data_IF_362475435861
#
_entry.id   IF_362475435861
#
_cell.length_a   1.000
_cell.length_b   1.000
_cell.length_c   1.000
_cell.angle_alpha   90.00
_cell.angle_beta   90.00
_cell.angle_gamma   90.00
#
_symmetry.space_group_name_H-M   'P 1'
#
loop_
_entity.id
_entity.type
_entity.pdbx_description
1 polymer ?
#
# COMPACT_ATOMS: atom_id res chain seq x y z
N UNK A 1 -8.54 -2.17 6.38
CA UNK A 1 -8.07 -3.29 6.52
C UNK A 1 -6.79 -3.80 7.36
N UNK A 2 -6.69 -4.36 8.04
CA UNK A 2 -5.54 -4.64 9.11
C UNK A 2 -5.01 -5.92 7.65
N UNK A 3 -3.40 -5.20 7.86
CA UNK A 3 -2.84 -6.16 7.35
C UNK A 3 -1.50 -7.01 7.81
N UNK A 4 -1.95 -7.32 8.86
CA UNK A 4 -1.19 -7.89 10.19
C UNK A 4 -1.49 -9.42 9.84
N UNK A 5 -0.40 -10.16 10.28
CA UNK A 5 -0.54 -11.44 10.15
C UNK A 5 -1.24 -11.97 11.52
N UNK A 6 -0.91 -10.74 13.12
CA UNK A 6 -1.15 -11.29 14.24
C UNK A 6 -2.41 -11.53 14.66
N UNK A 7 -3.61 -10.94 13.85
CA UNK A 7 -5.19 -10.96 13.90
C UNK A 7 -5.15 -11.86 12.70
N UNK A 8 -4.89 -13.46 12.63
CA UNK A 8 -5.48 -14.54 11.50
C UNK A 8 -4.72 -15.54 12.18
N UNK A 9 -5.29 -16.52 12.29
CA UNK A 9 -5.06 -17.63 11.81
C UNK A 9 -4.82 -18.79 10.72
N UNK A 10 -3.98 -19.19 10.44
CA UNK A 10 -3.81 -19.95 9.06
C UNK A 10 -3.56 -21.69 9.09
N UNK A 11 -3.94 -22.28 8.30
CA UNK A 11 -3.77 -23.81 8.72
C UNK A 11 -2.20 -24.21 8.22
N UNK A 12 -1.48 -24.68 9.11
CA UNK A 12 -0.31 -25.37 8.68
C UNK A 12 0.04 -25.03 7.58
N UNK A 13 -0.39 -26.33 6.41
CA UNK A 13 0.03 -26.31 5.07
C UNK A 13 -0.38 -25.01 4.19
N UNK A 14 -1.16 -24.20 4.61
CA UNK A 14 -1.13 -22.91 3.80
C UNK A 14 0.57 -21.77 3.93
N UNK A 15 1.14 -22.25 5.39
CA UNK A 15 2.37 -21.28 5.19
C UNK A 15 3.83 -22.26 5.12
N UNK A 16 3.99 -21.60 3.75
CA UNK A 16 5.75 -22.52 3.14
C UNK A 16 6.39 -20.97 3.58
N UNK A 17 7.61 -21.78 3.81
CA UNK A 17 8.64 -20.80 3.77
C UNK A 17 8.57 -19.48 3.10
N UNK A 18 8.44 -20.02 0.98
CA UNK A 18 8.51 -18.98 0.30
C UNK A 18 6.59 -17.97 0.43
N UNK A 19 6.40 -18.44 1.15
CA UNK A 19 5.02 -17.16 1.73
C UNK A 19 5.49 -16.40 2.84
N UNK A 20 6.31 -16.52 3.37
CA UNK A 20 6.87 -15.66 4.63
C UNK A 20 8.43 -14.94 4.40
N UNK A 21 8.79 -15.65 3.92
CA UNK A 21 10.12 -15.29 2.94
C UNK A 21 9.99 -14.51 1.75
N UNK A 22 9.06 -13.08 1.57
CA UNK A 22 9.36 -12.57 0.65
C UNK A 22 10.08 -11.67 -0.06
N UNK A 23 11.02 -11.94 0.61
CA UNK A 23 12.50 -10.69 0.15
C UNK A 23 11.91 -9.03 0.65
N UNK A 24 10.94 -8.80 1.25
CA UNK A 24 10.41 -7.86 1.76
C UNK A 24 10.85 -7.47 2.99
N UNK A 25 11.14 -5.61 3.39
CA UNK A 25 11.27 -5.73 5.14
C UNK A 25 10.08 -5.00 5.40
N UNK A 26 9.16 -4.43 4.38
CA UNK A 26 8.42 -3.60 4.45
C UNK A 26 6.58 -4.15 3.75
N UNK A 27 5.55 -3.91 4.22
CA UNK A 27 4.71 -5.45 3.27
C UNK A 27 4.43 -6.69 3.39
N UNK A 28 5.40 -7.02 4.24
CA UNK A 28 6.01 -8.53 4.01
C UNK A 28 4.47 -9.13 4.35
N UNK A 29 3.81 -8.72 5.54
CA UNK A 29 2.85 -9.15 5.86
C UNK A 29 1.23 -8.92 5.19
N UNK A 30 1.54 -8.17 4.00
CA UNK A 30 0.34 -7.85 3.26
C UNK A 30 0.53 -8.65 2.27
N UNK A 31 1.66 -9.04 1.01
CA UNK A 31 2.19 -10.22 0.77
C UNK A 31 2.00 -11.54 0.85
N UNK A 32 2.26 -11.20 2.19
CA UNK A 32 2.17 -13.34 2.38
C UNK A 32 0.38 -13.46 3.10
N UNK A 33 -0.45 -12.51 3.46
CA UNK A 33 -1.28 -12.77 3.63
C UNK A 33 -2.51 -12.93 1.96
N UNK A 34 -1.52 -12.12 0.83
CA UNK A 34 -2.19 -12.20 -0.09
C UNK A 34 -1.78 -13.63 -1.09
N UNK A 35 -1.18 -14.05 -0.51
CA UNK A 35 -0.14 -15.32 -1.08
C UNK A 35 -1.69 -16.83 -0.70
N UNK A 36 -1.15 -16.06 0.62
CA UNK A 36 -2.29 -17.22 1.50
C UNK A 36 -3.92 -17.61 1.18
N UNK A 37 -4.47 -16.00 0.58
CA UNK A 37 -5.67 -15.99 0.51
C UNK A 37 -5.66 -16.51 -0.99
N UNK A 38 -5.05 -16.61 -1.82
CA UNK A 38 -4.59 -17.24 -3.16
C UNK A 38 -5.12 -18.74 -3.38
N UNK A 39 -4.57 -19.44 -2.28
CA UNK A 39 -4.45 -20.75 -2.23
C UNK A 39 -5.24 -21.58 -1.06
N UNK A 40 -5.85 -20.75 -0.47
CA UNK A 40 -6.38 -20.94 0.60
C UNK A 40 -8.18 -21.16 0.12
N UNK A 41 -9.13 -22.84 0.14
CA UNK A 41 -9.87 -22.93 0.07
C UNK A 41 -10.99 -22.40 0.76
N UNK A 42 -11.08 -21.29 1.73
CA UNK A 42 -11.46 -20.56 1.91
C UNK A 42 -11.26 -19.78 3.16
N UNK A 43 -11.98 -18.78 3.63
CA UNK A 43 -11.58 -18.05 4.88
C UNK A 43 -12.74 -17.77 5.48
N UNK A 44 -12.73 -17.73 7.04
CA UNK A 44 -14.10 -17.25 8.31
C UNK A 44 -13.59 -16.02 8.82
N UNK A 45 -14.68 -15.21 9.10
CA UNK A 45 -14.23 -14.34 10.17
C UNK A 45 -14.76 -14.22 11.01
N UNK A 46 -13.98 -13.94 12.31
CA UNK A 46 -14.72 -14.16 13.86
C UNK A 46 -14.26 -12.69 14.47
N UNK A 47 -15.62 -12.47 15.10
CA UNK A 47 -15.52 -11.20 15.72
C UNK A 47 -15.10 -11.51 16.99
N UNK A 48 -13.50 -11.76 16.85
CA UNK A 48 -13.21 -11.72 18.74
C UNK A 48 -11.93 -10.75 18.74
N UNK A 49 -11.79 -10.15 19.70
CA UNK A 49 -10.89 -9.25 20.05
C UNK A 49 -9.40 -10.56 20.64
N UNK A 50 -9.08 -11.31 20.32
CA UNK A 50 -8.07 -12.58 21.02
C UNK A 50 -6.64 -12.05 20.98
N UNK A 51 -6.10 -10.56 20.25
CA UNK A 51 -5.10 -10.25 20.77
C UNK A 51 -4.82 -8.75 20.71
N UNK A 52 -4.02 -8.92 21.80
CA UNK A 52 -3.31 -7.56 22.65
C UNK A 52 -2.26 -6.73 21.98
N UNK A 53 -2.95 -6.35 20.96
CA UNK A 53 -1.04 -5.08 20.43
C UNK A 53 -1.27 -4.29 21.32
N UNK A 54 0.33 -4.42 21.86
CA UNK A 54 1.06 -3.79 22.80
C UNK A 54 2.01 -2.36 21.99
N UNK A 55 1.55 -1.52 21.73
CA UNK A 55 2.40 0.02 21.40
C UNK A 55 3.39 0.61 22.38
N UNK A 56 4.72 0.30 21.78
CA UNK A 56 5.49 1.29 22.59
C UNK A 56 6.51 1.92 21.31
N UNK A 57 7.24 3.20 22.05
CA UNK A 57 7.65 4.03 21.41
C UNK A 57 9.00 3.52 20.45
N UNK A 58 9.18 2.37 21.19
CA UNK A 58 10.88 1.38 20.25
C UNK A 58 9.94 1.01 18.85
N UNK A 59 8.55 0.65 19.02
CA UNK A 59 8.06 -0.20 17.99
C UNK A 59 8.45 0.20 16.73
N UNK A 60 8.84 -0.29 15.61
CA UNK A 60 9.24 -0.30 14.33
C UNK A 60 8.22 0.15 13.07
N UNK A 61 6.80 0.55 13.92
CA UNK A 61 6.10 1.59 13.09
C UNK A 61 6.43 3.31 13.61
N UNK A 62 7.05 3.37 14.49
CA UNK A 62 7.14 4.89 14.90
C UNK A 62 8.89 5.05 14.37
N UNK A 63 9.31 4.22 13.59
CA UNK A 63 10.76 4.26 12.89
C UNK A 63 10.45 5.44 11.50
N UNK A 64 11.48 6.31 11.19
CA UNK A 64 11.91 7.10 9.92
C UNK A 64 11.40 5.91 9.14
N UNK A 65 10.79 5.72 8.30
CA UNK A 65 10.92 4.58 6.86
C UNK A 65 11.70 5.04 6.00
N UNK A 66 12.96 4.47 5.65
CA UNK A 66 14.07 4.27 4.52
C UNK A 66 13.33 5.00 3.55
N UNK A 67 14.02 5.05 2.02
CA UNK A 67 13.55 4.72 1.00
C UNK A 67 13.53 3.72 0.26
N UNK A 68 13.85 2.45 1.36
CA UNK A 68 13.54 1.40 0.80
C UNK A 68 12.22 0.22 1.36
N UNK A 69 11.87 1.11 2.25
CA UNK A 69 10.18 1.24 2.33
C UNK A 69 9.26 1.30 1.22
N UNK A 70 9.36 2.18 0.94
CA UNK A 70 8.60 2.93 -0.08
C UNK A 70 8.84 1.44 -1.72
N UNK A 71 9.63 1.19 -1.56
CA UNK A 71 10.02 0.14 -3.18
C UNK A 71 9.54 -0.98 -2.56
N UNK A 72 9.48 -1.28 -1.02
CA UNK A 72 8.75 -2.67 -0.56
C UNK A 72 7.45 -2.58 -0.64
N UNK A 73 6.98 -1.88 -0.48
CA UNK A 73 5.39 -1.27 -0.48
C UNK A 73 5.36 -1.30 -1.92
N UNK A 74 5.77 -0.59 -3.04
CA UNK A 74 5.55 -0.43 -4.40
C UNK A 74 5.68 -2.12 -5.07
N UNK A 75 6.49 -2.82 -4.28
CA UNK A 75 6.63 -4.36 -4.60
C UNK A 75 5.59 -4.64 -4.62
N UNK A 76 5.13 -4.08 -3.51
CA UNK A 76 3.90 -5.56 -2.56
C UNK A 76 2.94 -5.64 -3.55
N UNK A 77 2.29 -4.56 -3.67
CA UNK A 77 1.16 -3.64 -4.27
C UNK A 77 1.30 -3.96 -5.94
N UNK A 78 2.34 -3.84 -6.66
CA UNK A 78 2.82 -4.67 -7.82
C UNK A 78 2.57 -6.16 -7.90
N UNK A 79 2.89 -6.67 -7.19
CA UNK A 79 2.70 -8.31 -7.00
C UNK A 79 0.99 -8.79 -7.18
N UNK A 80 0.27 -8.08 -5.87
CA UNK A 80 -0.77 -8.35 -5.64
C UNK A 80 -1.54 -8.33 -7.47
N UNK A 81 -1.19 -7.13 -7.71
CA UNK A 81 -1.59 -6.60 -9.00
C UNK A 81 -1.36 -7.82 -9.67
N UNK A 82 0.18 -7.92 -10.46
CA UNK A 82 0.28 -9.13 -11.10
C UNK A 82 -0.80 -10.53 -11.08
N UNK A 83 -0.77 -10.69 -9.82
CA UNK A 83 -1.31 -12.56 -9.56
C UNK A 83 -2.83 -12.40 -8.94
N UNK A 84 -3.05 -11.09 -9.21
CA UNK A 84 -4.80 -11.43 -8.73
C UNK A 84 -5.43 -11.99 -10.04
N UNK A 85 -6.35 -12.90 -9.51
CA UNK A 85 -7.26 -13.42 -10.77
C UNK A 85 -8.34 -11.99 -11.40
N UNK A 86 -8.71 -12.97 -12.04
CA UNK A 86 -9.35 -11.35 -13.50
C UNK A 86 -10.54 -11.25 -12.97
N UNK A 87 -11.43 -12.05 -12.22
CA UNK A 87 -12.53 -11.21 -11.41
C UNK A 87 -12.27 -10.31 -9.67
N UNK A 88 -10.84 -10.10 -9.73
CA UNK A 88 -10.32 -8.96 -8.69
C UNK A 88 -9.62 -8.11 -9.43
N UNK A 89 -9.26 -8.27 -10.79
CA UNK A 89 -8.52 -7.17 -11.64
C UNK A 89 -9.46 -6.12 -11.07
N UNK A 90 -10.42 -5.15 -11.58
CA UNK A 90 -10.97 -4.37 -10.98
C UNK A 90 -10.71 -3.42 -9.45
N UNK A 91 -10.77 -4.62 -8.36
CA UNK A 91 -10.67 -3.99 -6.73
C UNK A 91 -9.11 -3.83 -6.97
N UNK A 92 -8.36 -4.44 -7.32
CA UNK A 92 -6.75 -4.38 -7.33
C UNK A 92 -5.79 -3.35 -8.34
N UNK A 93 -6.47 -3.36 -9.12
CA UNK A 93 -6.05 -2.16 -9.97
C UNK A 93 -6.32 -0.66 -8.99
N UNK A 94 -7.42 -0.71 -8.65
CA UNK A 94 -7.92 0.32 -7.87
C UNK A 94 -7.06 0.50 -6.80
N UNK A 95 -6.79 -0.44 -5.87
CA UNK A 95 -5.51 -0.76 -5.21
C UNK A 95 -4.07 -0.08 -4.89
N UNK A 96 -4.06 -1.13 -5.82
CA UNK A 96 -2.63 -0.40 -6.68
C UNK A 96 -2.46 1.01 -6.69
N UNK A 97 -3.44 1.48 -7.49
CA UNK A 97 -3.09 3.03 -7.78
C UNK A 97 -3.95 4.01 -6.75
N UNK A 98 -4.17 3.47 -5.74
CA UNK A 98 -4.46 4.34 -4.19
C UNK A 98 -3.09 4.02 -3.60
N UNK A 99 -2.52 3.38 -3.85
CA UNK A 99 -1.29 2.81 -2.85
C UNK A 99 0.19 3.83 -3.44
N UNK A 100 0.28 3.75 -5.13
CA UNK A 100 1.12 4.49 -5.49
C UNK A 100 0.90 6.31 -5.18
N UNK A 101 -0.48 6.60 -5.18
CA UNK A 101 -0.67 7.96 -4.68
C UNK A 101 -0.90 8.26 -3.48
N UNK A 102 -1.13 7.38 -2.49
CA UNK A 102 -0.57 7.17 -1.00
C UNK A 102 0.79 7.08 -0.61
N UNK A 103 1.78 6.60 -1.04
CA UNK A 103 3.05 7.15 -0.58
C UNK A 103 3.88 7.95 -1.66
N UNK A 104 3.43 8.46 -2.71
CA UNK A 104 3.75 10.22 -3.02
C UNK A 104 3.05 11.08 -2.02
N UNK A 105 2.37 10.87 -1.51
CA UNK A 105 1.79 11.97 -1.08
C UNK A 105 2.18 12.13 0.52
N UNK A 106 3.02 10.79 1.36
CA UNK A 106 3.35 9.84 2.30
C UNK A 106 5.58 10.72 2.08
N UNK A 107 5.61 10.41 0.91
CA UNK A 107 6.70 11.39 0.62
C UNK A 107 6.97 12.87 1.00
N UNK A 108 5.68 13.43 0.17
CA UNK A 108 5.55 14.51 0.26
C UNK A 108 5.77 15.55 1.28
N UNK A 109 4.83 14.73 2.47
CA UNK A 109 5.12 15.52 3.95
C UNK A 109 5.88 15.51 4.60
N UNK A 110 6.81 14.71 4.38
CA UNK A 110 8.21 14.27 5.13
C UNK A 110 9.16 16.08 5.10
N UNK A 111 9.91 16.13 5.87
CA UNK A 111 10.79 17.32 5.45
C UNK A 111 12.05 16.77 4.64
N UNK A 112 12.51 15.88 4.50
CA UNK A 112 13.39 15.11 4.05
C UNK A 112 12.70 14.56 2.61
N UNK A 113 12.01 15.11 2.20
CA UNK A 113 11.34 14.91 0.72
C UNK A 113 12.65 14.65 -0.20
N UNK A 114 13.39 15.19 -0.60
CA UNK A 114 14.50 15.03 -1.25
C UNK A 114 15.50 13.94 -1.26
N UNK A 115 15.14 13.26 0.11
CA UNK A 115 15.93 11.84 0.29
C UNK A 115 15.16 10.28 -0.66
N UNK A 116 14.41 10.90 -1.25
CA UNK A 116 13.17 9.90 -1.80
C UNK A 116 12.88 10.26 -3.38
N UNK A 117 13.74 11.39 -3.69
CA UNK A 117 13.64 11.50 -5.17
C UNK A 117 13.20 10.88 -6.18
N UNK A 118 13.93 9.43 -5.59
CA UNK A 118 13.78 8.49 -7.08
C UNK A 118 12.49 7.87 -6.84
N UNK A 119 12.43 7.44 -5.74
CA UNK A 119 10.75 6.82 -5.57
C UNK A 119 9.40 8.06 -6.01
N UNK A 120 10.12 9.01 -5.47
CA UNK A 120 8.50 9.59 -6.15
C UNK A 120 9.01 9.85 -7.69
N UNK A 121 9.86 10.17 -7.80
CA UNK A 121 9.88 10.28 -9.67
C UNK A 121 9.20 8.78 -10.26
N UNK A 122 9.52 7.41 -9.59
CA UNK A 122 8.48 6.43 -10.23
C UNK A 122 7.37 6.29 -9.97
N UNK A 123 7.06 6.54 -8.75
CA UNK A 123 5.73 6.82 -8.55
C UNK A 123 4.60 7.76 -9.51
N UNK A 124 5.69 9.07 -9.40
CA UNK A 124 4.41 9.71 -10.78
C UNK A 124 4.57 9.06 -11.96
N UNK A 125 5.29 8.37 -12.24
CA UNK A 125 5.58 8.03 -13.67
C UNK A 125 3.88 6.51 -13.70
N UNK A 126 3.91 5.80 -12.49
CA UNK A 126 3.01 4.95 -12.37
C UNK A 126 1.43 6.16 -12.41
N UNK A 127 2.15 7.07 -11.60
CA UNK A 127 0.83 7.33 -10.91
C UNK A 127 0.24 8.15 -12.71
N UNK A 128 1.03 8.91 -13.88
CA UNK A 128 0.81 9.45 -14.59
C UNK A 128 -0.31 8.37 -15.80
N UNK A 129 0.93 6.83 -15.79
CA UNK A 129 0.66 5.97 -16.38
C UNK A 129 -1.53 5.08 -16.12
N UNK A 130 -1.41 5.41 -14.91
CA UNK A 130 -2.66 5.16 -14.93
C UNK A 130 -3.87 6.31 -14.63
N UNK A 131 -3.25 7.75 -15.02
CA UNK A 131 -4.38 9.27 -14.79
C UNK A 131 -4.85 8.31 -16.34
N UNK A 132 -3.93 7.99 -17.42
CA UNK A 132 -3.94 7.91 -19.03
C UNK A 132 -5.05 6.83 -19.15
N UNK A 133 -5.17 5.71 -17.85
CA UNK A 133 -5.87 4.30 -18.30
C UNK A 133 -7.25 4.74 -18.32
N UNK A 134 -8.08 4.56 -18.85
CA UNK A 134 -9.97 4.57 -19.31
C UNK A 134 -10.45 3.84 -18.46
N UNK A 135 -9.90 2.60 -18.25
CA UNK A 135 -10.42 1.86 -17.10
C UNK A 135 -10.13 2.18 -15.79
N UNK A 136 -9.22 2.42 -15.59
CA UNK A 136 -9.39 3.25 -14.27
C UNK A 136 -9.68 4.21 -13.82
N UNK A 137 -9.77 5.11 -14.67
CA UNK A 137 -10.55 6.69 -14.93
C UNK A 137 -11.92 6.36 -14.48
N UNK A 138 -12.43 5.12 -15.14
CA UNK A 138 -13.62 4.82 -14.77
C UNK A 138 -14.59 3.77 -13.53
N UNK A 139 -13.25 3.17 -13.12
CA UNK A 139 -13.34 2.50 -11.79
C UNK A 139 -14.17 2.85 -10.72
N UNK A 140 -15.32 2.80 -10.67
CA UNK A 140 -15.97 3.18 -9.35
C UNK A 140 -15.24 2.89 -8.25
N UNK A 141 -14.24 1.80 -7.80
CA UNK A 141 -14.06 1.28 -6.47
C UNK A 141 -13.09 2.56 -5.89
N UNK A 142 -12.68 3.57 -7.35
CA UNK A 142 -11.82 4.42 -7.03
C UNK A 142 -11.95 5.83 -6.58
N UNK A 143 -11.78 6.09 -5.63
CA UNK A 143 -11.92 7.44 -4.79
C UNK A 143 -11.93 9.15 -5.77
N UNK A 144 -12.86 9.70 -5.60
CA UNK A 144 -12.44 10.90 -6.38
C UNK A 144 -11.40 11.64 -5.27
N UNK A 145 -10.97 11.67 -4.37
CA UNK A 145 -10.08 11.97 -3.57
C UNK A 145 -9.10 12.10 -4.06
N UNK A 146 -8.81 10.27 -4.58
CA UNK A 146 -7.76 9.69 -4.63
C UNK A 146 -7.14 10.08 -6.08
N UNK A 147 -8.06 10.28 -7.17
CA UNK A 147 -8.32 10.90 -8.57
C UNK A 147 -7.42 12.49 -8.37
N UNK A 148 -8.28 13.38 -7.57
CA UNK A 148 -8.06 14.73 -7.40
C UNK A 148 -6.78 14.75 -6.72
N UNK A 149 -6.26 13.81 -5.98
CA UNK A 149 -4.63 13.93 -5.19
C UNK A 149 -3.56 13.47 -6.01
N UNK A 150 -4.17 12.62 -7.30
CA UNK A 150 -2.84 12.12 -8.49
C UNK A 150 -3.13 13.35 -9.10
N UNK A 151 -4.29 14.33 -9.58
CA UNK A 151 -3.80 14.48 -10.47
C UNK A 151 -2.64 16.13 -9.76
N UNK A 152 -3.11 16.41 -7.89
CA UNK A 152 -2.44 17.82 -7.84
C UNK A 152 -0.80 17.03 -7.89
N UNK A 153 -0.42 15.59 -7.84
CA UNK A 153 0.46 14.93 -7.43
C UNK A 153 1.48 15.20 -8.91
N UNK A 154 0.17 15.36 -9.71
CA UNK A 154 0.99 15.41 -11.26
C UNK A 154 1.80 16.83 -11.59
N UNK A 155 0.31 17.78 -10.89
CA UNK A 155 0.00 19.28 -11.82
C UNK A 155 0.07 19.89 -11.20
N UNK A 156 0.41 20.18 -10.04
CA UNK A 156 0.70 20.97 -8.94
C UNK A 156 1.18 20.33 -7.56
N UNK A 157 2.77 20.00 -8.09
CA UNK A 157 3.21 19.18 -6.48
C UNK A 157 3.51 20.05 -5.91
N UNK A 158 3.72 20.99 -5.82
CA UNK A 158 4.53 22.41 -4.40
C UNK A 158 3.48 22.15 -4.19
N UNK A 159 2.14 22.84 -4.98
CA UNK A 159 0.84 22.85 -3.53
C UNK A 159 0.15 21.25 -2.77
N UNK A 160 0.23 20.56 -3.84
CA UNK A 160 0.13 19.68 -2.85
C UNK A 160 0.90 19.30 -1.61
N UNK A 161 2.24 19.25 -1.92
CA UNK A 161 3.45 19.21 -0.89
C UNK A 161 2.86 20.29 0.59
N UNK A 162 2.19 20.95 -0.13
CA UNK A 162 2.37 22.09 0.80
C UNK A 162 0.95 21.47 2.03
N UNK A 163 -0.32 20.94 1.01
CA UNK A 163 -1.53 20.58 1.36
C UNK A 163 -1.18 19.39 2.32
N UNK A 164 -0.27 18.71 1.84
CA UNK A 164 0.33 17.25 2.47
C UNK A 164 0.60 17.98 4.32
N UNK A 165 1.90 18.63 3.73
CA UNK A 165 2.16 18.97 5.13
C UNK A 165 0.91 19.68 6.40
N UNK A 166 0.47 20.42 5.82
CA UNK A 166 0.09 21.01 6.54
C UNK A 166 -1.75 20.60 7.04
N UNK A 167 -2.14 19.68 6.03
CA UNK A 167 -3.69 19.33 6.50
C UNK A 167 -3.84 17.86 6.62
N UNK A 168 -2.92 17.24 6.44
CA UNK A 168 -2.66 15.32 6.36
C UNK A 168 -1.96 14.90 7.25
N UNK A 169 -2.96 15.31 8.38
CA UNK A 169 -2.19 14.45 9.78
C UNK A 169 -1.95 13.31 9.45
N UNK A 170 -0.72 12.66 10.07
CA UNK A 170 -0.18 11.38 10.18
C UNK A 170 -1.39 10.53 10.56
N UNK A 171 -1.93 9.61 9.66
CA UNK A 171 -3.14 8.00 10.52
C UNK A 171 -1.95 7.71 11.51
N UNK A 172 -1.62 7.77 12.71
CA UNK A 172 -0.83 6.85 13.60
C UNK A 172 -2.18 5.60 13.76
#
# INVERSE_FOLDING_TARGET
MDYGLWNKLFSADLLTEEMLDNGLAYNEDLLANWRAFLVAPGCAFCDFAGYHYRQHAASASHRALPPQSIDDQRRAAAEIRATAPAEMQQSVNAFYYEKLVYLASMILRRANATDYRVQLNELKIGIAAGADDPQLGRNPLLPRSIRFSAWLTLHMPRLWQWACRNFLKDRQ
#
